data_IF_230872697395
#
_entry.id   IF_230872697395
#
_cell.length_a   1.000
_cell.length_b   1.000
_cell.length_c   1.000
_cell.angle_alpha   90.00
_cell.angle_beta   90.00
_cell.angle_gamma   90.00
#
_symmetry.space_group_name_H-M   'P 1'
#
loop_
_entity.id
_entity.type
_entity.pdbx_description
1 polymer ?
#
# COMPACT_ATOMS: atom_id res chain seq x y z
N UNK A 1 -0.50 -16.70 19.89
CA UNK A 1 0.14 -16.61 19.29
C UNK A 1 0.14 -15.41 17.78
N UNK A 2 0.82 -14.66 17.88
CA UNK A 2 1.00 -13.85 16.62
C UNK A 2 1.61 -13.66 15.40
N UNK A 3 1.27 -13.68 14.22
CA UNK A 3 1.67 -13.77 13.22
C UNK A 3 2.00 -12.19 12.26
N UNK A 4 3.01 -12.32 11.44
CA UNK A 4 2.88 -11.18 10.91
C UNK A 4 4.17 -11.37 9.63
N UNK A 5 4.06 -10.31 8.80
CA UNK A 5 5.26 -9.91 7.48
C UNK A 5 6.01 -9.00 7.93
N UNK A 6 7.24 -9.02 7.55
CA UNK A 6 8.13 -7.68 8.04
C UNK A 6 7.89 -6.66 6.62
N UNK A 7 8.07 -7.19 5.56
CA UNK A 7 8.20 -6.39 4.49
C UNK A 7 7.19 -5.72 4.26
N UNK A 8 5.64 -5.52 5.53
CA UNK A 8 4.63 -4.49 5.00
C UNK A 8 5.04 -3.57 5.38
N UNK A 9 3.59 -2.90 6.64
CA UNK A 9 3.52 -1.92 7.48
C UNK A 9 5.26 -1.70 8.11
N UNK A 10 5.80 -3.50 8.77
CA UNK A 10 7.13 -2.72 9.21
C UNK A 10 8.00 -1.94 8.34
N UNK A 11 8.04 -1.96 7.34
CA UNK A 11 8.91 -1.77 6.53
C UNK A 11 10.49 -2.16 6.30
N UNK A 12 10.00 -3.34 6.51
CA UNK A 12 11.48 -4.16 7.07
C UNK A 12 11.81 -5.35 5.81
N UNK A 13 13.24 -6.04 5.87
CA UNK A 13 12.88 -7.22 4.15
C UNK A 13 11.95 -8.09 4.00
N UNK A 14 11.85 -8.55 3.42
CA UNK A 14 11.01 -9.68 2.80
C UNK A 14 11.00 -11.03 3.73
N UNK A 15 10.20 -11.11 4.30
CA UNK A 15 10.04 -12.15 5.73
C UNK A 15 8.70 -12.40 6.28
N UNK A 16 8.56 -13.38 7.36
CA UNK A 16 7.49 -13.85 8.26
C UNK A 16 8.22 -13.73 9.98
N UNK A 17 6.90 -13.44 10.78
CA UNK A 17 7.64 -13.66 12.27
C UNK A 17 6.32 -14.19 12.77
N UNK A 18 6.97 -14.77 13.72
CA UNK A 18 6.08 -15.85 14.55
C UNK A 18 6.01 -15.14 15.88
N UNK A 19 5.38 -14.70 16.72
CA UNK A 19 5.85 -14.04 18.22
C UNK A 19 4.62 -15.04 19.20
N UNK A 20 5.32 -15.54 20.24
CA UNK A 20 4.39 -16.16 21.38
C UNK A 20 5.35 -15.68 22.64
N UNK A 21 4.22 -15.79 24.03
CA UNK A 21 4.88 -15.62 25.02
C UNK A 21 4.94 -17.32 25.96
N UNK A 22 4.12 -18.17 25.51
CA UNK A 22 4.09 -19.72 25.75
C UNK A 22 5.04 -19.98 25.11
N UNK A 23 5.58 -20.61 26.18
CA UNK A 23 7.14 -21.56 25.81
C UNK A 23 6.71 -22.64 25.39
N UNK A 24 5.82 -23.77 25.73
CA UNK A 24 5.28 -24.94 24.99
C UNK A 24 4.96 -24.41 23.38
N UNK A 25 4.26 -23.89 23.06
CA UNK A 25 3.38 -23.10 22.12
C UNK A 25 5.70 -22.61 21.15
N UNK A 26 6.57 -22.50 21.61
CA UNK A 26 7.43 -21.79 20.56
C UNK A 26 8.22 -22.65 20.77
N UNK A 27 8.12 -24.02 21.72
CA UNK A 27 9.34 -25.13 21.14
C UNK A 27 8.60 -25.72 20.11
N UNK A 28 7.08 -25.62 19.86
CA UNK A 28 6.51 -26.67 18.51
C UNK A 28 6.72 -25.79 17.43
N UNK A 29 6.42 -24.75 17.59
CA UNK A 29 6.77 -23.87 16.18
C UNK A 29 8.07 -24.16 15.93
N UNK A 30 8.94 -23.72 16.69
CA UNK A 30 10.55 -23.77 16.17
C UNK A 30 10.74 -25.04 15.37
N UNK A 31 9.93 -26.25 16.27
CA UNK A 31 10.36 -27.74 15.89
C UNK A 31 10.14 -27.68 13.90
N UNK A 32 8.54 -27.01 14.28
CA UNK A 32 7.61 -27.11 12.92
C UNK A 32 8.59 -25.80 11.62
N UNK A 33 9.33 -25.13 12.21
CA UNK A 33 9.77 -24.61 11.44
C UNK A 33 11.18 -25.41 10.87
N UNK A 34 12.08 -25.95 11.52
CA UNK A 34 13.21 -26.52 11.62
C UNK A 34 13.84 -27.87 12.57
N UNK A 35 13.59 -29.20 12.21
CA UNK A 35 13.74 -29.03 10.83
C UNK A 35 12.33 -29.45 9.73
N UNK A 36 11.36 -29.34 10.33
CA UNK A 36 9.95 -29.88 10.00
C UNK A 36 9.79 -29.04 8.44
N UNK A 37 9.62 -27.24 8.21
CA UNK A 37 9.55 -26.96 7.07
C UNK A 37 10.66 -26.31 6.13
N UNK A 38 11.56 -25.99 7.04
CA UNK A 38 12.64 -24.80 6.87
C UNK A 38 14.05 -25.64 7.27
N UNK A 39 15.50 -25.34 6.35
CA UNK A 39 16.33 -25.48 6.77
C UNK A 39 17.28 -24.25 6.91
N UNK A 40 18.67 -24.34 6.17
CA UNK A 40 19.72 -23.15 6.57
C UNK A 40 18.80 -21.79 6.38
N UNK A 41 18.68 -21.15 7.33
CA UNK A 41 18.44 -19.55 7.35
C UNK A 41 19.06 -18.50 6.32
N UNK A 42 18.09 -17.86 5.83
CA UNK A 42 18.69 -16.70 5.05
C UNK A 42 19.25 -15.14 6.38
N UNK A 43 20.27 -15.59 6.38
CA UNK A 43 21.46 -15.07 7.70
C UNK A 43 21.08 -13.32 7.02
N UNK A 44 21.32 -13.21 6.21
CA UNK A 44 21.23 -11.60 5.84
C UNK A 44 20.05 -10.92 5.91
N UNK A 45 18.78 -11.95 5.40
CA UNK A 45 17.36 -11.20 6.21
C UNK A 45 17.33 -11.13 7.67
N UNK A 46 17.91 -11.86 8.18
CA UNK A 46 17.51 -11.74 9.54
C UNK A 46 18.44 -10.47 10.07
N UNK A 47 19.64 -10.38 9.84
CA UNK A 47 20.24 -8.74 10.13
C UNK A 47 19.24 -7.88 9.54
N UNK A 48 18.84 -7.39 8.51
CA UNK A 48 18.09 -6.83 7.88
C UNK A 48 16.85 -6.50 8.44
N UNK A 49 16.28 -7.79 9.30
CA UNK A 49 15.10 -7.60 9.95
C UNK A 49 15.43 -6.82 11.86
N UNK A 50 16.69 -6.74 11.91
CA UNK A 50 17.43 -6.55 13.00
C UNK A 50 17.40 -4.92 13.22
N UNK A 51 18.41 -4.57 11.63
CA UNK A 51 18.24 -3.25 11.19
C UNK A 51 16.60 -2.57 11.37
N UNK A 52 15.53 -2.93 10.20
CA UNK A 52 14.22 -2.31 10.22
C UNK A 52 13.95 -2.54 11.98
N UNK A 53 13.83 -3.27 12.86
CA UNK A 53 13.42 -3.32 14.23
C UNK A 53 13.86 -2.49 14.61
N UNK A 54 15.18 -2.15 14.63
CA UNK A 54 15.95 -1.25 15.21
C UNK A 54 15.45 0.60 15.44
N UNK A 55 15.12 1.21 13.57
CA UNK A 55 14.16 1.83 13.39
C UNK A 55 13.00 2.01 13.86
N UNK A 56 12.28 1.02 13.64
CA UNK A 56 10.57 1.25 14.93
C UNK A 56 11.19 1.94 15.69
N UNK A 57 11.83 1.25 16.48
CA UNK A 57 12.52 1.98 18.09
C UNK A 57 12.25 3.04 18.23
N UNK A 58 13.35 4.13 16.70
CA UNK A 58 13.09 5.89 16.97
C UNK A 58 11.62 5.76 16.78
N UNK A 59 11.57 7.18 17.75
CA UNK A 59 10.44 8.23 17.74
C UNK A 59 9.84 8.74 16.30
N UNK A 60 10.68 8.69 15.99
CA UNK A 60 10.49 9.35 14.13
C UNK A 60 9.58 8.39 13.64
N UNK A 61 9.38 7.10 13.50
CA UNK A 61 8.39 5.47 13.55
C UNK A 61 7.26 6.31 13.53
N UNK A 62 6.86 6.81 15.01
CA UNK A 62 5.32 6.72 15.26
C UNK A 62 5.22 8.46 14.32
N UNK A 63 6.08 9.35 13.90
CA UNK A 63 5.50 10.47 12.94
C UNK A 63 5.62 9.68 11.88
N UNK A 64 6.01 9.30 11.24
CA UNK A 64 5.98 8.48 9.62
C UNK A 64 4.68 7.69 9.97
N UNK A 65 4.18 6.80 11.15
CA UNK A 65 3.01 6.00 11.01
C UNK A 65 1.66 7.09 11.06
N UNK A 66 1.90 8.44 11.91
CA UNK A 66 0.91 9.28 11.65
C UNK A 66 0.86 9.66 10.33
N UNK A 67 1.76 10.08 10.18
CA UNK A 67 1.49 10.26 8.11
C UNK A 67 1.33 9.67 7.37
N UNK A 68 1.61 8.81 7.29
CA UNK A 68 0.76 7.41 6.45
C UNK A 68 -0.78 7.43 6.69
N UNK A 69 -1.29 7.65 8.24
CA UNK A 69 -2.67 7.54 8.23
C UNK A 69 -3.52 9.01 7.82
N UNK A 70 -2.72 10.22 8.26
CA UNK A 70 -3.08 11.56 7.72
C UNK A 70 -3.23 11.07 5.61
N UNK A 71 -2.54 10.43 5.31
CA UNK A 71 -2.14 10.60 3.80
C UNK A 71 -3.15 9.58 3.40
N UNK A 72 -3.74 8.65 3.94
CA UNK A 72 -4.76 7.86 3.40
C UNK A 72 -6.00 8.28 3.49
N UNK A 73 -6.19 9.15 5.24
CA UNK A 73 -7.11 9.44 4.94
C UNK A 73 -7.59 11.37 4.30
N UNK A 74 -6.75 11.86 3.95
CA UNK A 74 -7.06 12.88 2.52
C UNK A 74 -7.18 12.24 0.87
N UNK A 75 -6.58 10.73 0.90
CA UNK A 75 -6.71 10.37 -0.39
C UNK A 75 -8.06 9.53 -0.25
N UNK A 76 -8.68 9.49 0.75
CA UNK A 76 -10.19 8.72 1.06
C UNK A 76 -11.28 9.75 0.78
N UNK A 77 -10.49 10.86 1.82
CA UNK A 77 -11.80 12.32 1.52
C UNK A 77 -11.83 13.02 -0.46
N UNK A 78 -10.86 12.89 -0.45
CA UNK A 78 -10.98 13.34 -2.03
C UNK A 78 -11.60 12.34 -2.75
N UNK A 79 -11.74 11.10 -2.88
CA UNK A 79 -12.25 10.29 -3.83
C UNK A 79 -13.62 10.35 -3.15
N UNK A 80 -13.90 10.28 -1.81
CA UNK A 80 -15.44 10.61 -1.81
C UNK A 80 -16.31 12.00 -2.31
N UNK A 81 -15.36 13.22 -1.99
CA UNK A 81 -15.71 14.64 -2.54
C UNK A 81 -16.15 14.45 -3.65
N UNK A 82 -15.16 13.64 -5.03
CA UNK A 82 -15.37 13.03 -6.40
C UNK A 82 -16.20 11.89 -6.41
N UNK A 83 -16.98 11.59 -5.70
CA UNK A 83 -18.13 10.98 -5.75
C UNK A 83 -18.00 9.52 -6.00
N UNK A 84 -16.56 9.03 -5.94
CA UNK A 84 -16.55 7.61 -5.23
C UNK A 84 -16.62 6.83 -4.09
N UNK A 85 -17.02 5.68 -4.00
CA UNK A 85 -17.73 4.72 -3.31
C UNK A 85 -16.74 4.46 -2.79
N UNK A 86 -16.14 4.69 -1.18
CA UNK A 86 -15.29 3.96 -0.02
C UNK A 86 -15.90 3.20 0.55
N UNK A 87 -15.50 1.86 0.63
CA UNK A 87 -15.52 0.79 1.67
C UNK A 87 -15.68 1.78 3.22
N UNK A 88 -16.36 1.27 3.94
CA UNK A 88 -16.58 1.75 5.27
C UNK A 88 -16.73 3.40 5.50
N UNK A 89 -17.14 3.85 4.13
CA UNK A 89 -16.94 5.24 4.27
C UNK A 89 -15.71 6.49 4.65
N UNK A 90 -14.61 5.71 4.64
CA UNK A 90 -13.24 6.14 4.67
C UNK A 90 -12.15 4.98 5.40
N UNK A 91 -11.20 5.40 5.65
CA UNK A 91 -10.16 4.82 6.92
C UNK A 91 -9.50 5.27 7.73
N UNK A 92 -9.01 4.60 9.02
CA UNK A 92 -8.55 5.01 9.95
C UNK A 92 -7.12 4.07 10.08
N UNK A 93 -6.51 3.97 8.55
CA UNK A 93 -5.62 2.86 8.70
C UNK A 93 -4.76 3.17 7.53
N UNK A 94 -3.71 2.86 6.50
CA UNK A 94 -2.89 3.27 5.86
C UNK A 94 -3.18 2.88 3.96
N UNK A 95 -4.70 2.28 4.45
CA UNK A 95 -5.19 2.07 2.70
C UNK A 95 -6.26 2.62 2.48
N UNK A 96 -7.17 2.93 1.53
CA UNK A 96 -8.37 2.97 1.05
C UNK A 96 -9.20 1.48 -0.10
N UNK A 97 -10.23 1.24 0.23
CA UNK A 97 -10.33 0.33 -0.76
C UNK A 97 -11.96 1.26 -1.25
N UNK A 98 -11.69 1.60 -3.20
CA UNK A 98 -13.14 2.03 -3.42
C UNK A 98 -13.75 0.50 -4.31
N UNK A 99 -15.05 1.25 -4.10
CA UNK A 99 -15.89 0.33 -4.82
C UNK A 99 -16.64 0.84 -5.94
N UNK A 100 -16.75 -0.05 -7.17
CA UNK A 100 -17.04 0.39 -8.44
C UNK A 100 -18.48 -0.52 -8.72
N UNK A 101 -19.00 -0.61 -7.93
CA UNK A 101 -20.28 -1.74 -7.84
C UNK A 101 -22.18 -0.61 -8.72
N UNK A 102 -21.43 0.83 -8.81
CA UNK A 102 -22.18 1.58 -9.49
C UNK A 102 -21.64 2.25 -10.17
N UNK A 103 -20.72 2.00 -10.67
CA UNK A 103 -19.93 1.90 -12.34
C UNK A 103 -19.94 1.33 -13.10
N UNK A 104 -20.09 1.41 -14.54
CA UNK A 104 -19.73 0.88 -15.59
C UNK A 104 -18.79 0.26 -15.90
N UNK A 105 -17.40 0.26 -15.42
CA UNK A 105 -16.16 0.07 -15.45
C UNK A 105 -15.81 -1.57 -14.07
N UNK A 106 -15.14 -1.93 -14.26
CA UNK A 106 -14.54 -2.90 -12.85
C UNK A 106 -13.48 -2.25 -12.71
N UNK A 107 -12.83 -2.75 -11.47
CA UNK A 107 -11.59 -2.90 -10.98
C UNK A 107 -10.55 -3.09 -11.78
N UNK A 108 -10.47 -4.01 -12.75
CA UNK A 108 -9.61 -4.67 -13.44
C UNK A 108 -9.32 -3.61 -14.97
N UNK A 109 -10.33 -2.58 -15.02
CA UNK A 109 -10.41 -1.60 -16.26
C UNK A 109 -9.86 -0.59 -15.64
N UNK A 110 -10.10 -0.02 -14.06
CA UNK A 110 -9.77 0.97 -13.74
C UNK A 110 -8.16 0.49 -13.16
N UNK A 111 -7.85 -0.91 -13.04
CA UNK A 111 -6.04 -0.85 -12.56
C UNK A 111 -5.41 -0.86 -14.13
N UNK A 112 -5.89 -0.79 -15.23
CA UNK A 112 -5.54 -1.17 -16.61
C UNK A 112 -4.71 0.43 -16.87
N UNK A 113 -6.30 1.31 -16.22
CA UNK A 113 -6.26 2.92 -16.93
C UNK A 113 -5.15 3.67 -15.95
N UNK A 114 -5.41 3.30 -14.56
CA UNK A 114 -4.82 3.88 -13.55
C UNK A 114 -2.89 3.42 -14.02
N UNK A 115 -2.63 2.02 -14.26
CA UNK A 115 -1.26 1.93 -14.70
C UNK A 115 -0.76 2.50 -16.13
N UNK A 116 -1.69 2.39 -17.25
CA UNK A 116 -1.25 3.46 -18.52
C UNK A 116 -0.80 5.28 -18.20
N UNK A 117 -1.68 5.26 -16.57
CA UNK A 117 -1.28 6.63 -16.11
C UNK A 117 -0.20 7.03 -15.12
N UNK A 118 0.84 5.76 -14.90
CA UNK A 118 1.59 5.40 -14.14
C UNK A 118 1.17 4.78 -12.49
N UNK A 119 0.33 4.95 -11.96
CA UNK A 119 -0.45 5.15 -10.62
C UNK A 119 -0.34 3.32 -10.43
N UNK A 120 -0.05 2.91 -9.72
CA UNK A 120 0.00 1.57 -9.31
C UNK A 120 -1.08 1.55 -8.37
N UNK A 121 -2.01 0.33 -8.34
CA UNK A 121 -3.26 0.12 -7.56
C UNK A 121 -2.95 -1.44 -7.67
N UNK A 122 -3.74 -1.98 -6.75
CA UNK A 122 -4.18 -3.41 -6.88
C UNK A 122 -5.80 -3.39 -7.13
N UNK A 123 -6.65 -5.00 -8.25
CA UNK A 123 -7.66 -4.59 -8.44
C UNK A 123 -8.18 -5.72 -6.94
N UNK A 124 -9.36 -5.34 -6.28
CA UNK A 124 -9.67 -5.85 -4.91
C UNK A 124 -11.33 -6.61 -5.19
N UNK A 125 -11.91 -7.37 -4.62
CA UNK A 125 -13.62 -7.37 -4.08
C UNK A 125 -14.04 -6.85 -3.07
N UNK A 126 -15.00 -6.50 -3.06
CA UNK A 126 -15.54 -5.40 -2.57
C UNK A 126 -16.79 -6.38 -1.80
N UNK A 127 -17.47 -5.81 -0.83
CA UNK A 127 -18.53 -6.19 0.40
C UNK A 127 -19.51 -5.79 -0.90
N UNK A 128 -20.56 -7.20 -1.44
CA UNK A 128 -21.28 -7.14 -2.41
C UNK A 128 -21.04 -7.52 -4.15
N UNK A 129 -19.79 -8.02 -3.64
CA UNK A 129 -19.33 -8.51 -5.14
C UNK A 129 -20.49 -9.26 -5.79
N UNK A 130 -20.12 -8.61 -7.52
CA UNK A 130 -21.23 -9.33 -8.10
C UNK A 130 -20.24 -10.11 -9.86
N UNK A 131 -18.82 -9.76 -9.62
CA UNK A 131 -18.07 -9.67 -10.57
C UNK A 131 -16.83 -10.58 -10.02
N UNK A 132 -16.40 -11.53 -11.08
CA UNK A 132 -15.95 -13.01 -10.90
C UNK A 132 -14.61 -12.44 -10.08
N UNK A 133 -13.38 -13.07 -9.71
CA UNK A 133 -12.27 -12.52 -8.58
C UNK A 133 -10.90 -12.21 -9.45
N UNK A 134 -11.05 -12.03 -10.78
CA UNK A 134 -10.31 -11.82 -11.67
C UNK A 134 -10.55 -10.35 -12.48
N UNK A 135 -11.64 -10.11 -12.20
CA UNK A 135 -12.58 -8.91 -12.68
C UNK A 135 -12.53 -8.50 -11.64
N UNK A 136 -13.23 -7.99 -10.49
CA UNK A 136 -13.50 -7.33 -9.39
C UNK A 136 -14.61 -6.13 -9.45
N UNK A 137 -14.46 -5.69 -8.51
CA UNK A 137 -15.00 -4.24 -8.72
C UNK A 137 -15.17 -3.50 -7.34
N UNK A 138 -13.78 -3.36 -7.27
CA UNK A 138 -12.87 -2.50 -6.80
C UNK A 138 -11.52 -2.27 -6.83
N UNK A 139 -10.56 -1.42 -6.31
CA UNK A 139 -9.26 -1.11 -6.06
C UNK A 139 -9.01 -1.06 -4.85
N UNK A 140 -8.05 -1.31 -4.68
CA UNK A 140 -7.32 -0.63 -3.06
C UNK A 140 -5.58 0.07 -3.43
N UNK A 141 -6.04 1.46 -2.50
CA UNK A 141 -4.49 2.21 -2.42
C UNK A 141 -4.04 2.24 -1.14
N UNK A 142 -2.85 2.43 -1.18
CA UNK A 142 -1.88 2.55 0.11
C UNK A 142 -1.27 3.51 0.17
N UNK A 143 -1.04 4.38 1.20
CA UNK A 143 0.00 5.67 1.83
C UNK A 143 1.04 5.56 1.81
N UNK A 144 1.48 4.00 2.45
CA UNK A 144 3.10 4.39 3.12
C UNK A 144 3.85 4.23 1.87
N UNK A 145 3.97 3.56 1.00
CA UNK A 145 5.23 3.58 -0.19
C UNK A 145 5.32 5.18 -0.56
N UNK A 146 4.47 6.03 -0.88
CA UNK A 146 4.77 7.35 -0.90
C UNK A 146 5.03 8.44 0.20
N UNK A 147 4.69 7.85 1.72
CA UNK A 147 4.77 8.61 2.92
C UNK A 147 6.23 7.79 3.12
N UNK A 148 6.80 6.70 2.55
CA UNK A 148 8.25 6.57 2.70
C UNK A 148 9.24 7.27 1.97
N UNK A 149 8.54 8.24 1.17
CA UNK A 149 9.33 9.10 0.06
C UNK A 149 9.41 10.52 0.33
N UNK A 150 8.64 10.26 1.90
CA UNK A 150 9.01 12.23 2.17
C UNK A 150 7.48 12.51 1.57
N UNK A 151 6.57 12.49 0.62
CA UNK A 151 5.43 12.93 0.34
C UNK A 151 4.16 12.96 1.90
N UNK A 152 3.63 13.82 1.64
CA UNK A 152 1.97 14.79 2.42
C UNK A 152 1.32 14.58 2.26
N UNK A 153 0.52 15.38 2.59
CA UNK A 153 -1.12 15.77 2.67
C UNK A 153 -1.29 16.05 1.19
N UNK A 154 -1.13 17.20 0.69
CA UNK A 154 -0.74 18.19 -0.32
C UNK A 154 -0.59 16.98 -1.74
N UNK A 155 0.67 15.80 -1.54
CA UNK A 155 0.64 15.55 -2.91
C UNK A 155 0.04 14.48 -2.75
N UNK A 156 -0.85 13.98 -1.65
CA UNK A 156 -1.45 12.88 -2.14
C UNK A 156 -3.23 13.77 -2.33
N UNK A 157 -3.22 15.00 -2.26
CA UNK A 157 -4.69 15.44 -2.88
C UNK A 157 -4.24 15.25 -4.41
N UNK A 158 -3.24 16.32 -4.32
CA UNK A 158 -2.87 16.03 -5.70
C UNK A 158 -3.16 14.50 -6.06
N UNK A 159 -2.40 13.48 -5.96
CA UNK A 159 -2.37 12.28 -6.66
C UNK A 159 -3.91 11.76 -6.49
N UNK A 160 -4.80 12.13 -5.84
CA UNK A 160 -5.69 11.49 -5.35
C UNK A 160 -6.98 12.35 -6.66
N UNK A 161 -7.15 13.63 -6.61
CA UNK A 161 -7.37 14.29 -8.26
C UNK A 161 -7.26 13.22 -9.07
N UNK A 162 -5.70 13.37 -9.62
CA UNK A 162 -5.33 12.75 -10.48
C UNK A 162 -6.20 11.23 -11.12
N UNK A 163 -6.00 10.74 -9.34
CA UNK A 163 -6.62 9.00 -9.36
C UNK A 163 -7.92 9.21 -10.42
N UNK A 164 -8.98 10.61 -9.70
CA UNK A 164 -10.28 10.31 -10.06
C UNK A 164 -10.67 10.94 -11.55
N UNK A 165 -9.33 11.69 -12.26
CA UNK A 165 -9.34 12.32 -13.65
C UNK A 165 -9.34 11.49 -14.51
N UNK A 166 -8.06 10.09 -14.26
CA UNK A 166 -8.28 8.94 -14.65
C UNK A 166 -9.35 8.34 -14.75
N UNK A 167 -10.46 8.07 -13.94
CA UNK A 167 -11.22 7.06 -13.52
C UNK A 167 -12.80 7.54 -14.20
N UNK A 168 -12.94 9.09 -14.19
CA UNK A 168 -13.68 9.49 -14.67
C UNK A 168 -13.33 9.57 -16.22
N UNK A 169 -12.10 9.39 -17.04
CA UNK A 169 -12.19 9.28 -18.54
C UNK A 169 -11.35 7.88 -18.76
N UNK A 170 -12.05 7.12 -18.32
CA UNK A 170 -11.32 5.93 -18.31
C UNK A 170 -10.41 5.39 -19.84
N UNK A 171 -10.99 5.57 -20.86
CA UNK A 171 -10.45 5.05 -22.22
C UNK A 171 -9.62 6.43 -22.31
N UNK A 172 -9.58 7.68 -21.95
CA UNK A 172 -9.16 8.54 -22.33
C UNK A 172 -7.30 8.06 -22.69
N UNK A 173 -6.71 7.90 -23.31
CA UNK A 173 -5.00 7.23 -23.44
C UNK A 173 -4.36 8.61 -23.69
N UNK A 174 -4.53 9.51 -24.17
CA UNK A 174 -3.84 11.16 -24.52
C UNK A 174 -3.64 11.72 -22.94
N UNK A 175 -5.09 11.49 -22.33
CA UNK A 175 -4.73 12.27 -20.45
C UNK A 175 -4.03 11.48 -19.38
N UNK A 176 -4.43 10.02 -19.72
CA UNK A 176 -2.95 9.23 -19.04
C UNK A 176 -1.86 9.14 -19.37
N UNK A 177 -1.38 9.14 -21.07
CA UNK A 177 0.07 9.81 -20.88
C UNK A 177 0.70 11.35 -20.58
N UNK A 178 -0.65 12.59 -20.30
CA UNK A 178 -0.54 13.35 -19.74
C UNK A 178 -0.40 13.70 -18.40
N UNK A 179 -0.88 13.15 -17.70
CA UNK A 179 -1.36 12.88 -16.22
C UNK A 179 0.41 11.61 -15.78
N UNK A 180 0.96 10.77 -16.87
CA UNK A 180 1.71 10.45 -16.05
C UNK A 180 3.53 10.73 -16.19
N UNK A 181 3.23 11.78 -17.26
CA UNK A 181 4.23 12.63 -16.94
C UNK A 181 4.40 13.29 -16.09
N UNK A 182 3.33 14.69 -15.33
CA UNK A 182 2.93 15.23 -14.43
C UNK A 182 2.99 14.04 -13.41
N UNK A 183 2.87 13.25 -12.67
CA UNK A 183 3.34 12.30 -11.75
C UNK A 183 4.71 11.89 -11.87
N UNK A 184 5.13 11.63 -13.05
CA UNK A 184 6.83 11.08 -13.31
C UNK A 184 7.95 12.62 -12.65
N UNK A 185 7.18 13.86 -12.91
CA UNK A 185 7.88 14.58 -12.58
C UNK A 185 7.58 15.44 -11.23
N UNK A 186 6.42 14.82 -10.59
CA UNK A 186 5.94 14.90 -8.77
C UNK A 186 7.43 14.16 -8.30
N UNK A 187 7.02 12.63 -8.60
CA UNK A 187 7.78 11.58 -8.29
C UNK A 187 9.36 11.94 -7.67
N UNK A 188 9.70 12.46 -8.61
CA UNK A 188 11.32 12.99 -9.60
C UNK A 188 11.93 13.77 -8.21
N UNK A 189 10.84 14.61 -7.47
CA UNK A 189 10.85 15.54 -6.23
C UNK A 189 11.38 15.07 -5.05
N UNK A 190 11.13 13.26 -5.11
CA UNK A 190 11.16 12.39 -4.13
C UNK A 190 11.40 11.31 -4.20
N UNK A 191 12.96 11.16 -4.06
CA UNK A 191 13.94 10.53 -4.10
C UNK A 191 13.90 9.20 -3.25
N UNK A 192 13.79 8.21 -3.73
CA UNK A 192 13.86 6.57 -2.47
C UNK A 192 15.19 6.89 -2.22
N UNK A 193 16.07 7.14 -2.49
CA UNK A 193 17.92 7.21 -1.88
C UNK A 193 18.14 8.63 -2.43
N UNK A 194 18.95 9.25 -1.64
CA UNK A 194 19.80 10.23 -1.80
C UNK A 194 20.85 10.35 -1.61
N UNK A 195 22.41 10.50 -2.67
CA UNK A 195 23.62 10.16 -2.02
C UNK A 195 23.86 10.89 -0.66
N UNK A 196 23.03 10.93 0.10
CA UNK A 196 23.70 12.18 1.44
C UNK A 196 22.98 10.93 3.02
N UNK A 197 22.67 9.62 2.60
CA UNK A 197 22.16 8.88 3.18
C UNK A 197 23.30 7.45 3.16
N UNK A 198 24.14 7.19 2.73
CA UNK A 198 25.26 6.50 2.66
C UNK A 198 26.69 6.70 3.28
#
# INVERSE_FOLDING_TARGET
>A
VVTTTTHKTLRGPRGGMIMTNDEEIAKKINSAIFPGLQGGPLVHVIAAKAVAFKEILDPKWKDYAKQVKANAKVLGEVLVSRGYDIVSGGTDNHLVLVSFLNKPFSGKDADAALGDAGITVNKNTVPGETRSPFVTSGIRIGSPALTARGMKEKEFEYIANKICDVLDNIEDKELHKKINKELEELASKFVIYSSSTY
#
